data_IF_000828250925
#
_entry.id   IF_000828250925
#
_cell.length_a   1.000
_cell.length_b   1.000
_cell.length_c   1.000
_cell.angle_alpha   90.00
_cell.angle_beta   90.00
_cell.angle_gamma   90.00
#
_symmetry.space_group_name_H-M   'P 1'
#
loop_
_entity.id
_entity.type
_entity.pdbx_description
1 polymer ?
#
# COMPACT_ATOMS: atom_id res chain seq x y z
N UNK A 1 8.27 0.64 39.23
CA UNK A 1 8.45 1.85 38.48
C UNK A 1 7.93 1.49 36.54
N UNK A 2 6.92 1.63 36.20
CA UNK A 2 6.97 1.22 34.76
C UNK A 2 8.51 1.88 33.57
N UNK A 3 9.25 1.04 33.41
CA UNK A 3 10.47 1.26 32.41
C UNK A 3 9.43 1.80 31.25
N UNK A 4 9.66 3.27 31.56
CA UNK A 4 9.41 4.16 29.69
C UNK A 4 10.89 3.75 28.86
N UNK A 5 10.55 2.92 28.33
CA UNK A 5 12.18 3.03 27.12
C UNK A 5 11.90 4.48 26.64
N UNK A 6 12.46 5.52 26.75
CA UNK A 6 12.64 6.98 26.09
C UNK A 6 13.79 6.67 25.08
N UNK A 7 14.63 6.09 24.75
CA UNK A 7 15.88 5.57 24.14
C UNK A 7 15.15 5.72 22.52
N UNK A 8 13.77 5.41 22.52
CA UNK A 8 13.50 5.23 21.04
C UNK A 8 13.40 6.32 20.14
N UNK A 9 13.03 7.64 20.58
CA UNK A 9 13.25 8.95 20.03
C UNK A 9 14.60 9.23 19.72
N UNK A 10 15.90 9.30 20.34
CA UNK A 10 17.20 9.64 19.78
C UNK A 10 17.66 8.75 18.99
N UNK A 11 17.11 7.53 18.53
CA UNK A 11 18.15 6.74 17.15
C UNK A 11 17.15 6.80 15.74
N UNK A 12 16.23 7.39 15.83
CA UNK A 12 15.71 7.82 14.22
C UNK A 12 16.92 8.94 13.37
N UNK A 13 17.66 8.03 12.81
CA UNK A 13 18.90 8.76 11.85
C UNK A 13 18.80 9.05 10.38
N UNK A 14 17.34 8.67 9.70
CA UNK A 14 17.11 8.88 8.45
C UNK A 14 16.19 9.13 7.97
N UNK A 15 15.39 10.20 9.08
CA UNK A 15 14.56 11.29 9.01
C UNK A 15 14.18 11.86 10.09
N UNK A 16 13.75 13.13 9.81
CA UNK A 16 13.63 14.10 10.57
C UNK A 16 12.45 14.38 11.65
N UNK A 17 12.30 14.63 12.34
CA UNK A 17 10.93 14.56 13.35
C UNK A 17 9.63 15.47 12.54
N UNK A 18 8.69 14.75 12.99
CA UNK A 18 7.71 15.47 11.94
C UNK A 18 7.47 16.79 12.56
N UNK A 19 7.65 17.71 13.11
CA UNK A 19 7.30 19.19 13.72
C UNK A 19 8.40 20.04 13.02
N UNK A 20 9.61 19.12 12.52
CA UNK A 20 10.78 19.84 12.02
C UNK A 20 10.78 19.94 10.20
N UNK A 21 9.95 19.03 9.82
CA UNK A 21 9.65 18.98 8.44
C UNK A 21 9.24 20.12 7.97
N UNK A 22 9.51 20.23 6.90
CA UNK A 22 9.21 21.13 5.79
C UNK A 22 7.29 21.96 5.86
N UNK A 23 7.15 23.06 6.06
CA UNK A 23 5.99 23.47 6.14
C UNK A 23 5.09 23.66 4.35
N UNK A 24 5.82 22.98 3.79
CA UNK A 24 5.39 22.69 2.50
C UNK A 24 5.08 21.52 2.13
N UNK A 25 3.66 21.13 1.33
CA UNK A 25 3.68 19.29 0.60
C UNK A 25 4.77 19.28 0.14
N UNK A 26 5.40 17.90 -0.10
CA UNK A 26 6.41 17.77 -0.91
C UNK A 26 5.96 16.80 -2.20
N UNK A 27 5.14 16.96 -3.25
CA UNK A 27 4.76 15.87 -3.97
C UNK A 27 5.56 15.30 -4.96
N UNK A 28 4.66 13.72 -4.63
CA UNK A 28 6.33 13.11 -5.92
C UNK A 28 5.13 12.09 -6.51
N UNK A 29 5.41 11.79 -7.76
CA UNK A 29 4.48 10.78 -8.56
C UNK A 29 5.39 9.62 -8.65
N UNK A 30 5.01 8.45 -8.40
CA UNK A 30 5.16 7.27 -8.47
C UNK A 30 4.84 6.61 -9.94
N UNK A 31 5.61 6.50 -11.01
CA UNK A 31 5.16 5.56 -11.98
C UNK A 31 5.25 3.97 -11.89
N UNK A 32 4.02 3.00 -12.07
CA UNK A 32 4.42 1.73 -11.80
C UNK A 32 3.74 0.76 -13.39
N UNK A 33 4.78 -0.23 -13.59
CA UNK A 33 4.25 -1.33 -14.97
C UNK A 33 4.34 -2.64 -14.24
N UNK A 34 3.47 -3.39 -14.24
CA UNK A 34 3.23 -4.58 -13.92
C UNK A 34 3.75 -4.94 -12.57
N UNK A 35 3.09 -3.94 -11.84
CA UNK A 35 3.19 -3.69 -10.09
C UNK A 35 4.45 -3.58 -9.81
N UNK A 36 5.15 -3.06 -10.58
CA UNK A 36 6.61 -2.48 -9.86
C UNK A 36 7.04 -1.05 -10.13
N UNK A 37 7.27 -0.24 -9.09
CA UNK A 37 8.02 0.96 -9.45
C UNK A 37 8.63 0.95 -10.49
N UNK A 38 8.77 1.79 -11.18
CA UNK A 38 10.10 1.97 -12.44
C UNK A 38 9.90 3.51 -12.11
N UNK A 39 9.51 4.47 -12.20
CA UNK A 39 10.02 5.94 -12.09
C UNK A 39 9.56 6.76 -11.11
N UNK A 40 9.88 7.85 -10.53
CA UNK A 40 9.89 9.07 -9.85
C UNK A 40 9.62 10.43 -10.68
N UNK A 41 8.65 11.41 -10.53
CA UNK A 41 8.78 12.60 -11.29
C UNK A 41 9.21 12.35 -12.86
N UNK A 42 8.70 11.20 -13.03
CA UNK A 42 9.01 11.22 -14.52
C UNK A 42 9.98 10.62 -15.29
N UNK A 43 10.83 10.71 -14.19
CA UNK A 43 12.20 10.01 -14.66
C UNK A 43 12.53 8.24 -14.09
N UNK A 44 12.92 7.39 -14.96
CA UNK A 44 13.06 5.96 -15.25
C UNK A 44 14.26 5.82 -13.82
N UNK A 45 13.69 4.94 -13.40
CA UNK A 45 15.25 4.82 -12.16
C UNK A 45 15.20 3.03 -11.55
N UNK A 46 16.58 2.53 -11.70
CA UNK A 46 16.64 1.34 -10.83
C UNK A 46 15.95 1.07 -9.67
N UNK A 47 16.30 -0.04 -9.41
CA UNK A 47 14.54 -0.06 -7.95
C UNK A 47 15.77 -0.02 -6.59
N UNK A 48 17.01 0.15 -6.60
CA UNK A 48 17.68 0.54 -5.63
C UNK A 48 17.86 2.28 -5.51
N UNK A 49 18.03 2.70 -6.83
CA UNK A 49 17.66 4.02 -6.73
C UNK A 49 16.67 4.94 -6.38
N UNK A 50 15.96 4.19 -7.01
CA UNK A 50 13.74 4.24 -6.85
C UNK A 50 13.88 4.49 -5.51
N UNK A 51 14.29 3.32 -4.63
CA UNK A 51 14.31 3.59 -2.81
C UNK A 51 15.13 4.35 -2.51
N UNK A 52 16.27 4.60 -2.44
CA UNK A 52 17.14 5.65 -1.73
C UNK A 52 16.37 7.12 -1.69
N UNK A 53 15.71 7.49 -3.28
CA UNK A 53 15.59 8.55 -3.45
C UNK A 53 14.32 8.98 -2.84
N UNK A 54 13.30 7.84 -2.75
CA UNK A 54 12.30 7.81 -1.59
C UNK A 54 12.69 7.75 -0.05
N UNK A 55 13.44 7.13 0.07
CA UNK A 55 14.04 7.37 1.44
C UNK A 55 14.03 8.78 1.87
N UNK A 56 15.23 9.11 1.05
CA UNK A 56 15.48 10.37 0.94
C UNK A 56 14.35 12.06 1.18
N UNK A 57 13.66 11.36 0.20
CA UNK A 57 12.33 12.08 -0.01
C UNK A 57 11.27 12.33 1.35
N UNK A 58 10.81 11.29 1.58
CA UNK A 58 10.12 10.43 3.01
C UNK A 58 10.89 11.31 4.25
N UNK A 59 12.20 10.87 4.15
CA UNK A 59 13.20 11.26 5.27
C UNK A 59 12.80 12.20 5.88
N UNK A 60 12.76 13.24 4.89
CA UNK A 60 12.97 14.72 5.05
C UNK A 60 11.68 15.41 5.28
N UNK A 61 10.45 14.31 4.83
CA UNK A 61 8.92 14.95 5.26
C UNK A 61 8.76 14.04 7.11
N UNK A 62 9.81 13.52 7.52
CA UNK A 62 9.04 13.01 9.25
C UNK A 62 8.47 11.68 8.32
N UNK A 63 8.82 11.17 7.04
CA UNK A 63 7.54 9.56 7.12
C UNK A 63 8.28 8.47 7.29
N UNK A 64 8.07 7.42 7.89
CA UNK A 64 8.34 6.13 8.23
C UNK A 64 8.67 5.68 9.42
N UNK A 65 8.70 6.03 10.37
CA UNK A 65 8.34 5.87 11.98
C UNK A 65 7.42 4.52 12.43
N UNK A 66 7.79 3.89 13.05
CA UNK A 66 7.25 2.46 13.25
C UNK A 66 7.81 2.17 14.68
N UNK A 67 6.94 2.13 15.16
CA UNK A 67 7.31 1.26 16.32
C UNK A 67 5.86 0.33 17.00
N UNK A 68 6.53 -0.62 17.38
CA UNK A 68 5.97 -1.81 17.55
C UNK A 68 6.01 -2.60 18.39
N UNK A 69 4.86 -3.42 18.86
CA UNK A 69 5.33 -4.71 19.83
C UNK A 69 4.89 -5.54 18.72
N UNK A 70 6.09 -6.43 18.42
CA UNK A 70 5.83 -7.93 17.70
C UNK A 70 6.24 -9.12 18.50
N UNK A 71 5.36 -10.10 17.72
CA UNK A 71 5.55 -11.54 18.53
C UNK A 71 6.89 -11.85 17.61
N UNK A 72 7.63 -12.12 18.21
CA UNK A 72 8.93 -13.00 17.64
C UNK A 72 8.95 -14.71 17.42
N UNK A 73 9.59 -15.51 16.48
CA UNK A 73 9.27 -16.92 16.42
C UNK A 73 9.38 -17.82 17.74
N UNK A 74 10.15 -17.26 18.49
CA UNK A 74 10.15 -18.14 19.60
C UNK A 74 9.36 -17.89 20.65
N UNK A 75 8.50 -16.68 20.19
CA UNK A 75 6.95 -17.55 21.26
C UNK A 75 6.73 -15.79 22.51
N UNK A 76 8.18 -14.90 22.30
CA UNK A 76 8.30 -13.51 23.11
C UNK A 76 8.34 -12.41 22.73
N UNK A 77 7.83 -11.63 23.09
CA UNK A 77 7.42 -10.30 22.46
C UNK A 77 8.46 -9.05 22.76
N UNK A 78 9.00 -8.48 21.68
CA UNK A 78 10.00 -7.63 21.63
C UNK A 78 9.30 -6.22 21.10
N UNK A 79 9.60 -5.00 21.35
CA UNK A 79 9.25 -3.69 21.21
C UNK A 79 10.26 -3.53 19.76
N UNK A 80 9.81 -3.00 18.91
CA UNK A 80 10.65 -2.86 17.68
C UNK A 80 10.15 -1.13 17.36
N UNK A 81 11.59 -0.46 16.86
CA UNK A 81 11.65 0.67 16.32
C UNK A 81 12.44 0.87 14.91
N UNK A 82 11.78 1.00 13.97
CA UNK A 82 12.09 1.08 12.90
C UNK A 82 11.82 2.01 11.64
N UNK A 83 12.81 2.76 11.18
CA UNK A 83 12.90 3.89 10.03
C UNK A 83 12.58 2.92 8.73
N UNK A 84 11.46 3.38 7.73
CA UNK A 84 11.29 2.80 6.53
C UNK A 84 10.67 3.51 5.77
N UNK A 85 11.67 4.71 5.81
CA UNK A 85 10.47 6.08 4.86
C UNK A 85 9.98 5.97 3.71
N UNK A 86 11.00 5.07 2.48
CA UNK A 86 10.79 5.11 1.37
C UNK A 86 9.77 3.77 0.91
N UNK A 87 9.92 2.97 1.93
CA UNK A 87 9.05 1.39 2.06
C UNK A 87 6.87 1.69 2.23
N UNK A 88 7.72 3.09 3.41
CA UNK A 88 6.36 3.53 4.01
C UNK A 88 5.92 4.23 2.78
N UNK A 89 6.24 4.98 1.79
CA UNK A 89 5.47 5.87 0.55
C UNK A 89 5.52 4.56 -0.58
N UNK A 90 6.27 3.60 -1.30
CA UNK A 90 5.97 2.85 -1.89
C UNK A 90 5.01 1.85 -1.44
N UNK A 91 4.26 1.92 -0.28
CA UNK A 91 3.23 0.58 0.38
C UNK A 91 2.03 1.23 0.03
N UNK A 92 1.92 2.71 0.56
CA UNK A 92 0.87 3.69 0.19
C UNK A 92 0.46 3.89 -1.60
N UNK A 93 1.19 4.03 -2.23
CA UNK A 93 1.34 4.29 -3.69
C UNK A 93 0.89 3.38 -4.17
N UNK A 94 1.74 1.68 -4.16
CA UNK A 94 0.90 1.10 -4.52
C UNK A 94 -0.46 0.42 -3.99
N UNK A 95 -0.31 0.61 -2.96
CA UNK A 95 -2.10 0.49 -2.44
C UNK A 95 -3.43 1.05 -3.20
N UNK A 96 -2.89 2.79 -3.66
CA UNK A 96 -3.46 3.62 -4.24
C UNK A 96 -3.52 2.37 -6.03
N UNK A 97 -2.80 2.28 -6.42
CA UNK A 97 -2.52 1.81 -7.90
C UNK A 97 -3.56 0.45 -8.02
N UNK A 98 -3.17 -0.24 -7.01
CA UNK A 98 -3.98 -1.51 -7.00
C UNK A 98 -5.32 -1.19 -6.73
N UNK A 99 -5.72 -0.17 -5.68
CA UNK A 99 -7.27 -0.06 -6.15
C UNK A 99 -8.08 0.64 -6.94
N UNK A 100 -8.00 0.97 -8.02
CA UNK A 100 -7.82 1.41 -9.34
C UNK A 100 -8.00 0.17 -10.40
N UNK A 101 -7.45 -0.18 -10.62
CA UNK A 101 -6.55 -1.39 -11.35
C UNK A 101 -7.03 -2.82 -11.28
N UNK A 102 -6.82 -3.35 -9.92
CA UNK A 102 -7.35 -4.48 -9.76
C UNK A 102 -9.43 -4.44 -9.77
N UNK A 103 -9.72 -6.05 -9.44
CA UNK A 103 -11.11 -6.29 -9.36
C UNK A 103 -11.38 -6.50 -8.30
N UNK A 104 -12.53 -6.77 -7.68
CA UNK A 104 -12.65 -6.82 -6.53
C UNK A 104 -12.69 -8.22 -5.75
N UNK A 105 -12.61 -9.06 -6.60
CA UNK A 105 -12.15 -10.21 -6.36
C UNK A 105 -10.68 -10.56 -6.16
N UNK A 106 -10.13 -10.15 -7.16
CA UNK A 106 -8.12 -9.98 -6.94
C UNK A 106 -8.15 -9.28 -5.77
N UNK A 107 -8.58 -8.21 -5.43
CA UNK A 107 -7.74 -7.35 -4.24
C UNK A 107 -8.20 -8.31 -3.04
N UNK A 108 -9.80 -8.55 -2.66
CA UNK A 108 -10.06 -9.38 -1.88
C UNK A 108 -9.19 -10.44 -1.89
N UNK A 109 -8.78 -11.44 -2.66
CA UNK A 109 -8.05 -12.78 -2.51
C UNK A 109 -6.65 -12.19 -1.48
N UNK A 110 -5.63 -11.21 -2.95
CA UNK A 110 -4.42 -10.68 -1.95
C UNK A 110 -4.63 -10.21 -0.71
N UNK A 111 -6.02 -9.64 -0.15
CA UNK A 111 -5.58 -9.18 1.28
C UNK A 111 -6.15 -10.40 2.22
N UNK A 112 -6.89 -11.61 1.52
CA UNK A 112 -6.75 -12.76 2.47
C UNK A 112 -5.77 -13.49 2.89
N UNK A 113 -4.59 -13.12 1.75
CA UNK A 113 -3.27 -14.14 1.89
C UNK A 113 -2.46 -13.65 2.56
N UNK A 114 -2.76 -12.31 2.48
CA UNK A 114 -1.02 -11.25 2.92
C UNK A 114 -0.71 -11.52 4.59
N UNK A 115 -1.75 -12.03 5.33
CA UNK A 115 -1.11 -12.33 6.53
C UNK A 115 -0.39 -13.29 6.99
N UNK A 116 -1.03 -14.43 6.18
CA UNK A 116 -0.21 -15.41 6.35
C UNK A 116 1.43 -15.74 5.42
N UNK A 117 1.35 -14.74 4.25
CA UNK A 117 2.27 -14.60 3.64
C UNK A 117 3.25 -13.87 4.32
N UNK A 118 2.87 -12.46 5.30
CA UNK A 118 3.83 -11.90 5.78
C UNK A 118 4.52 -13.07 7.39
N UNK A 119 3.94 -13.67 7.69
CA UNK A 119 4.33 -14.71 8.71
C UNK A 119 5.31 -15.83 7.88
N UNK A 120 5.17 -16.27 7.02
CA UNK A 120 6.07 -16.56 6.23
C UNK A 120 7.48 -16.18 6.00
N UNK A 121 7.10 -14.87 5.79
CA UNK A 121 8.64 -13.99 5.48
C UNK A 121 8.98 -13.68 6.52
N UNK A 122 8.48 -13.15 7.60
CA UNK A 122 8.54 -13.03 8.78
C UNK A 122 9.77 -13.97 9.75
N UNK A 123 9.05 -15.35 9.75
CA UNK A 123 9.49 -16.33 10.28
C UNK A 123 10.88 -16.78 9.25
N UNK A 124 11.50 -16.32 8.16
CA UNK A 124 12.37 -16.66 7.56
C UNK A 124 11.91 -17.96 6.54
N UNK A 125 10.87 -18.10 5.88
CA UNK A 125 10.12 -19.36 5.15
C UNK A 125 10.18 -18.85 3.83
N UNK A 126 10.91 -17.93 3.46
CA UNK A 126 10.96 -17.15 1.90
C UNK A 126 11.65 -18.31 0.92
N UNK A 127 11.31 -18.78 0.97
CA UNK A 127 12.09 -20.54 0.28
C UNK A 127 10.90 -21.61 0.15
N UNK A 128 10.47 -21.40 1.33
CA UNK A 128 8.72 -22.55 1.32
C UNK A 128 8.23 -22.57 0.27
N UNK A 129 7.81 -23.64 -0.28
CA UNK A 129 6.65 -23.79 -0.97
C UNK A 129 5.73 -23.40 -0.62
N UNK A 130 5.08 -23.07 0.55
CA UNK A 130 3.82 -22.32 0.85
C UNK A 130 3.73 -20.55 -0.22
N UNK A 131 5.06 -20.43 0.37
CA UNK A 131 5.30 -19.07 0.20
C UNK A 131 4.91 -18.72 -0.95
N UNK A 132 6.03 -19.79 -2.16
CA UNK A 132 5.92 -19.82 -3.70
C UNK A 132 4.39 -19.83 -4.08
N UNK A 133 3.77 -20.45 -3.55
CA UNK A 133 2.07 -20.93 -3.83
C UNK A 133 1.26 -19.41 -3.49
N UNK A 134 1.70 -18.86 -2.73
CA UNK A 134 0.76 -17.46 -2.37
C UNK A 134 1.46 -16.33 -2.87
N UNK A 135 2.57 -16.17 -3.57
CA UNK A 135 3.29 -15.68 -4.53
C UNK A 135 2.33 -15.43 -5.88
N UNK A 136 2.56 -16.99 -6.44
CA UNK A 136 1.60 -17.25 -7.16
C UNK A 136 0.19 -16.43 -7.70
N UNK A 137 -0.55 -16.46 -6.48
CA UNK A 137 -1.80 -15.75 -6.15
C UNK A 137 -1.69 -14.20 -6.33
N UNK A 138 -0.64 -13.89 -5.62
CA UNK A 138 -0.14 -12.34 -5.57
C UNK A 138 0.15 -11.61 -7.23
N UNK A 139 1.11 -12.25 -7.70
CA UNK A 139 1.41 -12.02 -9.33
C UNK A 139 0.51 -12.13 -10.28
N UNK A 140 -1.01 -13.28 -10.47
CA UNK A 140 -1.92 -13.70 -11.64
C UNK A 140 -1.99 -12.63 -11.93
N UNK A 141 -2.88 -10.91 -11.52
CA UNK A 141 -2.91 -9.91 -12.01
C UNK A 141 -2.22 -8.38 -12.05
N UNK A 142 -0.87 -9.01 -12.33
CA UNK A 142 0.10 -8.37 -11.69
C UNK A 142 0.29 -7.44 -13.09
N UNK A 143 0.57 -7.73 -14.27
CA UNK A 143 0.19 -7.07 -15.40
C UNK A 143 -0.87 -5.55 -14.96
N UNK A 144 -1.55 -5.62 -14.62
CA UNK A 144 -3.21 -4.94 -14.78
C UNK A 144 -2.50 -3.42 -13.82
N UNK A 145 -1.65 -3.70 -13.14
CA UNK A 145 -0.80 -2.25 -11.91
C UNK A 145 -0.36 -1.94 -12.62
N UNK A 146 -0.82 -0.83 -12.94
CA UNK A 146 0.16 0.21 -14.29
C UNK A 146 -0.62 1.58 -14.38
N UNK A 147 0.47 2.11 -14.03
CA UNK A 147 -0.01 3.95 -13.82
C UNK A 147 0.85 4.88 -13.36
N UNK A 148 0.41 6.12 -12.53
CA UNK A 148 0.87 6.90 -11.90
C UNK A 148 0.07 7.31 -10.94
N UNK A 149 0.65 7.37 -9.11
CA UNK A 149 0.59 7.78 -8.46
C UNK A 149 0.91 9.16 -7.87
N UNK A 150 0.11 10.68 -7.72
CA UNK A 150 0.50 11.38 -7.18
C UNK A 150 0.91 11.44 -5.79
N UNK A 151 1.47 11.81 -4.96
CA UNK A 151 1.39 11.38 -3.33
C UNK A 151 1.66 13.13 -2.99
N UNK A 152 1.30 13.61 -1.91
CA UNK A 152 1.99 14.67 -0.91
C UNK A 152 2.08 14.32 0.31
N UNK A 153 3.15 14.43 0.56
CA UNK A 153 4.13 14.16 1.61
C UNK A 153 4.02 15.47 2.47
N UNK A 154 3.80 15.35 3.69
CA UNK A 154 3.54 16.63 4.52
C UNK A 154 3.63 16.10 6.62
N UNK A 155 4.77 16.62 6.79
CA UNK A 155 4.79 16.38 8.15
C UNK A 155 4.21 14.89 9.04
N UNK A 156 4.95 13.89 8.73
CA UNK A 156 4.74 12.56 8.49
C UNK A 156 3.26 11.88 7.88
N UNK A 157 2.88 12.62 7.56
CA UNK A 157 1.74 11.85 6.55
C UNK A 157 1.85 12.17 5.21
N UNK A 158 0.92 11.14 4.58
CA UNK A 158 0.50 10.99 2.80
C UNK A 158 -0.18 11.14 2.61
N UNK A 159 -0.76 11.98 1.47
CA UNK A 159 -2.00 12.08 1.11
C UNK A 159 -1.29 11.69 0.23
N UNK A 160 -3.42 10.72 -1.20
CA UNK A 160 -2.73 10.48 -2.18
C UNK A 160 -3.52 11.27 -3.09
N UNK A 161 -2.83 12.25 -3.80
CA UNK A 161 -3.68 13.61 -4.70
C UNK A 161 -4.45 12.90 -5.94
N UNK A 162 -4.16 11.72 -6.78
CA UNK A 162 -4.33 11.41 -7.45
C UNK A 162 -3.61 10.21 -8.23
N UNK A 163 -4.43 9.47 -8.89
CA UNK A 163 -4.43 8.27 -9.75
C UNK A 163 -4.69 8.50 -10.69
N UNK A 164 -3.94 7.44 -11.88
CA UNK A 164 -3.44 7.83 -13.65
C UNK A 164 -3.41 6.51 -13.77
N UNK A 165 -4.54 6.07 -14.64
CA UNK A 165 -4.27 4.54 -15.33
C UNK A 165 -4.86 4.28 -16.54
N UNK A 166 -4.58 3.96 -17.74
CA UNK A 166 -5.14 3.19 -18.58
C UNK A 166 -6.04 2.10 -18.45
N UNK A 167 -5.89 1.66 -17.26
CA UNK A 167 -6.93 -0.06 -17.20
C UNK A 167 -7.75 0.44 -16.07
N UNK A 168 -9.06 0.26 -17.10
CA UNK A 168 -10.24 0.97 -16.43
C UNK A 168 -11.25 -0.28 -15.62
N UNK A 169 -10.49 -0.41 -14.31
CA UNK A 169 -11.41 -1.43 -13.83
C UNK A 169 -12.22 -0.31 -12.41
N UNK A 170 -11.61 0.91 -12.33
CA UNK A 170 -12.66 2.11 -12.02
C UNK A 170 -12.95 3.01 -12.93
N UNK A 171 -14.34 3.76 -13.01
CA UNK A 171 -14.83 4.22 -13.83
C UNK A 171 -15.62 5.57 -13.41
N UNK A 172 -14.86 6.73 -13.27
CA UNK A 172 -15.44 7.89 -12.07
C UNK A 172 -17.03 8.12 -13.22
N UNK A 173 -17.69 8.00 -14.25
CA UNK A 173 -18.95 7.87 -14.30
C UNK A 173 -19.88 7.03 -13.63
N UNK A 174 -18.98 6.00 -13.24
CA UNK A 174 -20.06 4.66 -12.38
C UNK A 174 -19.66 5.04 -10.95
N UNK A 175 -19.12 6.15 -10.56
CA UNK A 175 -18.99 5.88 -9.02
C UNK A 175 -19.28 7.10 -8.22
N UNK A 176 -19.98 8.19 -8.92
CA UNK A 176 -20.24 9.55 -8.41
C UNK A 176 -21.30 9.18 -7.46
N UNK A 177 -21.35 9.80 -6.37
CA UNK A 177 -22.69 9.71 -5.69
C UNK A 177 -23.94 10.77 -6.38
N UNK A 178 -23.44 11.55 -6.43
CA UNK A 178 -24.72 12.74 -7.51
C UNK A 178 -25.34 11.74 -8.46
N UNK A 179 -26.71 12.41 -8.35
CA UNK A 179 -27.61 11.60 -9.08
C UNK A 179 -27.32 11.19 -10.56
N UNK A 180 -26.72 10.42 -10.64
CA UNK A 180 -26.27 9.47 -12.49
C UNK A 180 -27.65 9.38 -12.89
N UNK A 181 -27.86 9.89 -14.38
CA UNK A 181 -29.68 9.30 -15.08
C UNK A 181 -28.74 7.66 -15.38
N UNK A 182 -27.49 7.37 -15.60
CA UNK A 182 -26.71 6.33 -15.74
C UNK A 182 -27.14 4.90 -14.93
N UNK A 183 -27.73 5.30 -13.38
CA UNK A 183 -27.43 4.29 -12.39
C UNK A 183 -28.92 4.11 -12.49
N UNK A 184 -29.45 3.07 -13.05
CA UNK A 184 -30.12 2.01 -13.21
C UNK A 184 -31.02 0.71 -11.54
N UNK A 185 -31.70 1.26 -10.87
CA UNK A 185 -31.65 1.30 -9.47
C UNK A 185 -32.44 -0.37 -9.79
N UNK A 186 -33.24 -0.53 -10.35
CA UNK A 186 -33.45 -1.86 -10.95
C UNK A 186 -32.42 -3.03 -11.35
N UNK A 187 -31.86 -2.67 -12.64
CA UNK A 187 -30.76 -3.60 -12.73
C UNK A 187 -29.62 -3.74 -10.89
N UNK A 188 -29.40 -2.86 -10.05
CA UNK A 188 -28.59 -3.60 -9.07
C UNK A 188 -29.83 -4.09 -7.73
N UNK A 189 -31.14 -3.67 -7.77
CA UNK A 189 -32.01 -4.88 -6.68
C UNK A 189 -31.84 -5.79 -7.69
N UNK A 190 -32.12 -6.20 -9.02
CA UNK A 190 -31.87 -7.81 -9.34
C UNK A 190 -30.65 -8.21 -9.44
N UNK A 191 -29.59 -7.38 -9.18
CA UNK A 191 -28.49 -8.40 -8.97
C UNK A 191 -28.49 -8.58 -7.50
N UNK A 192 -29.33 -7.72 -6.51
CA UNK A 192 -28.51 -8.19 -5.17
C UNK A 192 -29.43 -9.15 -4.81
N UNK A 193 -30.96 -9.34 -5.33
CA UNK A 193 -32.29 -10.28 -5.29
C UNK A 193 -31.66 -11.62 -5.80
N UNK A 194 -30.32 -11.57 -7.05
CA UNK A 194 -29.73 -12.53 -7.33
C UNK A 194 -29.04 -13.48 -6.86
N UNK A 195 -28.08 -12.63 -5.88
CA UNK A 195 -26.70 -12.78 -5.44
C UNK A 195 -26.89 -13.41 -3.50
N UNK A 196 -28.52 -12.85 -3.33
CA UNK A 196 -28.64 -13.09 -1.83
C UNK A 196 -29.65 -14.26 -2.18
N UNK A 197 -30.43 -15.01 -3.51
CA UNK A 197 -30.36 -16.51 -3.85
C UNK A 197 -29.68 -17.38 -3.51
N UNK A 198 -27.96 -17.16 -4.38
CA UNK A 198 -27.02 -17.53 -4.43
C UNK A 198 -26.41 -18.42 -3.19
N UNK A 199 -26.54 -17.33 -1.79
CA UNK A 199 -26.22 -17.47 -0.38
C UNK A 199 -27.06 -17.99 0.26
N UNK A 200 -28.27 -17.97 -0.13
CA UNK A 200 -29.60 -19.21 0.71
C UNK A 200 -29.04 -20.53 -0.19
N UNK A 201 -28.42 -21.01 -0.82
CA UNK A 201 -28.35 -22.10 -1.12
C UNK A 201 -26.79 -22.83 -1.04
N UNK A 202 -26.03 -22.40 -0.46
CA UNK A 202 -24.75 -22.73 0.08
C UNK A 202 -25.09 -23.09 1.93
#
# INVERSE_FOLDING_TARGET
TPRTSSAASDVYKRQISPEKAPNKTTKVTIGFKNGDPISINGKKLRPEKLLDKLNDLAGKNGIGRVDLVENRFIGIKSRGVYETPGGTVLYSAHRAIESVTLDKETAHAKERIMPAYAELVYNGYWFSKKRIKLQKVIDKKRNQVAGDVVLGLYKGNITILSRRTKNKAYSLKKVSFEENKTFNKSKIENFIKHHSKQLNKS
#
